data_IF_748125122104
#
_entry.id   IF_748125122104
#
_cell.length_a   1.000
_cell.length_b   1.000
_cell.length_c   1.000
_cell.angle_alpha   90.00
_cell.angle_beta   90.00
_cell.angle_gamma   90.00
#
_symmetry.space_group_name_H-M   'P 1'
#
loop_
_entity.id
_entity.type
_entity.pdbx_description
1 polymer ?
#
# COMPACT_ATOMS: atom_id res chain seq x y z
N UNK A 1 16.96 -21.42 -20.72
CA UNK A 1 16.41 -22.15 -19.68
C UNK A 1 16.45 -21.44 -18.72
N UNK A 2 15.26 -20.82 -18.40
CA UNK A 2 15.47 -19.44 -17.47
C UNK A 2 14.94 -20.49 -16.22
N UNK A 3 15.67 -20.25 -15.11
CA UNK A 3 15.21 -21.03 -13.90
C UNK A 3 14.84 -20.13 -13.38
N UNK A 4 13.11 -20.12 -12.87
CA UNK A 4 12.33 -19.67 -12.49
C UNK A 4 13.09 -19.52 -10.39
N UNK A 5 13.24 -18.12 -10.35
CA UNK A 5 13.49 -18.78 -8.72
C UNK A 5 12.09 -18.66 -8.06
N UNK A 6 12.76 -20.57 -7.68
CA UNK A 6 11.52 -20.83 -6.90
C UNK A 6 11.13 -20.07 -5.27
N UNK A 7 10.54 -19.38 -5.34
CA UNK A 7 9.75 -18.44 -4.73
C UNK A 7 8.61 -19.45 -3.50
N UNK A 8 8.91 -19.61 -2.69
CA UNK A 8 7.65 -20.43 -1.72
C UNK A 8 6.38 -19.92 -2.54
N UNK A 9 5.65 -20.65 -2.73
CA UNK A 9 3.98 -20.70 -3.47
C UNK A 9 2.95 -20.26 -2.74
N UNK A 10 3.23 -20.61 -1.33
CA UNK A 10 2.41 -20.28 -0.39
C UNK A 10 2.26 -18.85 0.32
N UNK A 11 3.93 -18.37 0.14
CA UNK A 11 4.05 -16.54 -0.04
C UNK A 11 3.28 -16.06 -1.02
N UNK A 12 3.96 -16.53 -2.10
CA UNK A 12 3.71 -15.11 -2.88
C UNK A 12 2.40 -15.25 -3.76
N UNK A 13 1.25 -16.42 -3.03
CA UNK A 13 0.15 -16.29 -3.30
C UNK A 13 -0.64 -15.48 -2.48
N UNK A 14 0.02 -14.82 -1.39
CA UNK A 14 -1.24 -13.99 -0.12
C UNK A 14 -0.63 -12.30 -0.71
N UNK A 15 0.42 -12.23 -2.07
CA UNK A 15 0.11 -10.61 -2.45
C UNK A 15 -0.13 -10.60 -3.70
N UNK A 16 -0.55 -9.68 -4.00
CA UNK A 16 -0.68 -9.33 -5.65
C UNK A 16 0.47 -9.59 -6.68
N UNK A 17 0.10 -9.72 -7.63
CA UNK A 17 1.13 -10.29 -8.75
C UNK A 17 1.90 -9.58 -8.91
N UNK A 18 1.78 -8.11 -8.91
CA UNK A 18 2.85 -7.21 -9.31
C UNK A 18 3.54 -6.88 -8.32
N UNK A 19 2.97 -7.06 -7.12
CA UNK A 19 4.12 -7.10 -5.67
C UNK A 19 4.90 -7.87 -5.16
N UNK A 20 4.52 -9.35 -6.06
CA UNK A 20 5.37 -10.50 -6.35
C UNK A 20 6.37 -9.74 -6.79
N UNK A 21 6.11 -9.60 -8.53
CA UNK A 21 6.90 -9.18 -9.28
C UNK A 21 8.54 -8.42 -8.82
N UNK A 22 7.09 -6.89 -8.32
CA UNK A 22 8.42 -6.01 -8.12
C UNK A 22 9.37 -6.62 -6.86
N UNK A 23 8.63 -7.45 -5.94
CA UNK A 23 9.64 -8.03 -4.74
C UNK A 23 10.94 -8.83 -5.43
N UNK A 24 10.59 -9.79 -6.21
CA UNK A 24 11.37 -10.63 -7.27
C UNK A 24 12.25 -9.87 -7.98
N UNK A 25 12.37 -8.80 -8.68
CA UNK A 25 13.01 -7.19 -9.00
C UNK A 25 14.03 -7.10 -8.07
N UNK A 26 13.47 -6.57 -7.24
CA UNK A 26 14.50 -5.48 -5.77
C UNK A 26 14.95 -6.47 -5.08
N UNK A 27 14.58 -7.53 -4.81
CA UNK A 27 15.04 -8.49 -3.56
C UNK A 27 15.55 -10.31 -4.01
N UNK A 28 15.30 -9.96 -5.11
CA UNK A 28 15.31 -11.89 -5.58
C UNK A 28 14.42 -12.59 -4.96
N UNK A 29 14.85 -14.12 -4.31
CA UNK A 29 14.44 -14.54 -3.44
C UNK A 29 14.56 -14.43 -1.96
N UNK A 30 14.80 -13.35 -1.31
CA UNK A 30 15.62 -13.05 0.23
C UNK A 30 13.91 -12.40 0.53
N UNK A 31 13.41 -13.83 0.84
CA UNK A 31 12.27 -13.50 2.01
C UNK A 31 12.54 -13.12 3.28
N UNK A 32 13.84 -12.46 3.92
CA UNK A 32 13.45 -11.56 4.74
C UNK A 32 13.48 -9.90 4.25
N UNK A 33 13.99 -9.74 3.35
CA UNK A 33 14.03 -8.56 2.75
C UNK A 33 12.64 -8.25 2.24
N UNK A 34 12.03 -8.95 1.91
CA UNK A 34 10.12 -8.78 1.41
C UNK A 34 9.50 -8.87 2.75
N UNK A 35 9.95 -9.46 3.50
CA UNK A 35 9.07 -9.25 4.79
C UNK A 35 9.56 -7.66 5.12
N UNK A 36 10.53 -7.73 5.67
CA UNK A 36 11.05 -6.00 5.91
C UNK A 36 10.43 -4.90 5.39
N UNK A 37 10.39 -5.39 3.84
CA UNK A 37 9.89 -4.16 2.91
C UNK A 37 8.06 -4.07 3.06
N UNK A 38 7.65 -5.23 3.20
CA UNK A 38 5.85 -5.31 3.22
C UNK A 38 5.52 -4.50 4.72
N UNK A 39 6.20 -5.06 5.98
CA UNK A 39 6.12 -4.49 7.03
C UNK A 39 6.47 -3.28 7.19
N UNK A 40 7.74 -2.51 6.44
CA UNK A 40 7.63 -0.63 6.92
C UNK A 40 6.54 -0.68 6.08
N UNK A 41 6.28 -0.49 4.74
CA UNK A 41 4.77 -0.64 4.01
C UNK A 41 3.95 -0.45 4.48
N UNK A 42 3.16 -1.40 5.73
CA UNK A 42 2.34 -1.48 6.39
C UNK A 42 2.03 -0.72 7.49
N UNK A 43 3.70 -0.44 7.84
CA UNK A 43 3.83 0.61 9.10
C UNK A 43 3.42 2.36 8.75
N UNK A 44 4.32 2.30 7.26
CA UNK A 44 4.08 3.45 6.54
C UNK A 44 2.82 3.99 6.48
N UNK A 45 1.78 2.95 5.56
CA UNK A 45 0.49 3.12 5.37
C UNK A 45 -0.70 3.55 6.38
N UNK A 46 -0.56 3.02 7.29
CA UNK A 46 -1.03 3.23 8.88
C UNK A 46 -1.27 4.45 9.36
N UNK A 47 0.38 5.08 9.60
CA UNK A 47 0.35 6.57 9.43
C UNK A 47 -0.06 7.77 8.17
N UNK A 48 0.46 7.09 7.46
CA UNK A 48 -0.36 8.02 6.14
C UNK A 48 -1.66 8.17 6.38
N UNK A 49 -2.28 6.89 6.21
CA UNK A 49 -3.97 6.88 6.71
C UNK A 49 -4.52 7.79 7.67
N UNK A 50 -3.84 7.94 8.74
CA UNK A 50 -4.22 8.83 10.00
C UNK A 50 -3.76 9.91 9.29
N UNK A 51 -2.94 10.40 9.11
CA UNK A 51 -3.15 11.87 8.33
C UNK A 51 -3.70 12.10 7.53
N UNK A 52 -4.28 11.57 6.39
CA UNK A 52 -5.03 11.69 5.42
C UNK A 52 -6.24 11.85 5.90
N UNK A 53 -6.74 10.91 6.78
CA UNK A 53 -8.23 11.16 7.82
C UNK A 53 -8.05 12.50 8.44
N UNK A 54 -7.43 12.60 9.16
CA UNK A 54 -6.95 14.40 9.61
C UNK A 54 -7.00 15.42 9.11
N UNK A 55 -6.70 15.00 7.66
CA UNK A 55 -6.64 16.10 6.87
C UNK A 55 -7.65 16.31 6.56
N UNK A 56 -8.99 15.35 6.05
CA UNK A 56 -10.55 15.22 5.61
C UNK A 56 -10.90 16.11 6.51
N UNK A 57 -10.73 15.62 8.14
CA UNK A 57 -11.49 16.16 9.01
C UNK A 57 -11.45 17.67 9.54
N UNK A 58 -9.67 18.28 8.66
CA UNK A 58 -9.67 19.44 8.44
C UNK A 58 -10.11 20.18 7.23
N UNK A 59 -10.39 19.87 6.76
CA UNK A 59 -10.69 20.40 5.56
C UNK A 59 -9.83 21.21 4.64
N UNK A 60 -8.66 20.85 4.40
CA UNK A 60 -7.78 21.32 4.16
C UNK A 60 -6.98 20.72 2.66
N UNK A 61 -7.36 20.68 1.73
CA UNK A 61 -7.02 20.64 0.51
C UNK A 61 -5.83 19.88 -0.12
N UNK A 62 -4.93 20.75 0.51
CA UNK A 62 -3.35 20.83 0.36
C UNK A 62 -2.80 19.52 1.12
N UNK A 63 -3.34 19.62 2.32
CA UNK A 63 -2.41 18.68 3.31
C UNK A 63 -3.48 17.23 2.69
N UNK A 64 -4.85 17.09 2.01
CA UNK A 64 -5.44 16.05 1.85
C UNK A 64 -4.45 15.49 0.34
N UNK A 65 -4.39 16.64 -0.52
CA UNK A 65 -3.40 15.94 -1.54
C UNK A 65 -1.90 15.55 -1.23
N UNK A 66 -1.05 16.07 -0.26
CA UNK A 66 -0.05 15.48 0.11
C UNK A 66 0.20 14.59 0.54
N UNK A 67 -1.21 14.09 1.56
CA UNK A 67 -0.92 12.86 2.56
C UNK A 67 -1.73 11.40 1.38
N UNK A 68 -2.41 11.43 -0.01
CA UNK A 68 -2.86 11.07 -0.64
C UNK A 68 -1.73 10.66 -1.85
N UNK A 69 -1.09 11.42 -1.86
CA UNK A 69 0.10 11.82 -2.88
C UNK A 69 1.59 10.69 -2.43
N UNK A 70 1.71 10.61 -0.87
CA UNK A 70 2.77 9.88 -0.67
C UNK A 70 1.96 8.30 -0.41
N UNK A 71 0.53 8.19 -0.39
CA UNK A 71 -0.01 6.47 -0.15
C UNK A 71 0.22 6.46 -1.78
N UNK A 72 0.07 7.23 -2.77
CA UNK A 72 0.28 6.61 -4.29
C UNK A 72 2.06 6.49 -4.52
N UNK A 73 2.92 7.32 -3.62
CA UNK A 73 4.41 6.71 -4.20
C UNK A 73 4.00 5.17 -3.32
N UNK A 74 4.43 5.34 -2.05
CA UNK A 74 4.57 4.35 -1.82
C UNK A 74 3.74 2.80 -2.14
N UNK A 75 2.43 2.97 -2.43
CA UNK A 75 1.75 1.79 -3.11
C UNK A 75 2.70 1.36 -4.73
N UNK A 76 2.75 2.04 -5.52
CA UNK A 76 3.75 2.35 -6.68
C UNK A 76 4.46 1.80 -6.44
N UNK A 77 5.08 2.19 -5.32
CA UNK A 77 7.15 1.89 -5.51
C UNK A 77 6.95 0.06 -4.75
N UNK A 78 6.24 -0.60 -4.51
CA UNK A 78 5.88 -1.54 -3.53
C UNK A 78 4.90 -2.47 -5.34
N UNK A 79 4.56 -2.06 -6.47
CA UNK A 79 3.70 -3.14 -7.17
C UNK A 79 2.40 -2.85 -6.77
N UNK A 80 1.17 -2.27 -5.31
CA UNK A 80 0.19 -2.30 -4.91
C UNK A 80 -0.61 -1.63 -5.82
N UNK A 81 -1.12 -1.86 -7.00
CA UNK A 81 -1.93 -0.82 -7.77
C UNK A 81 -3.39 -0.32 -7.19
N UNK A 82 -3.89 -1.42 -6.72
CA UNK A 82 -5.37 -1.06 -6.19
C UNK A 82 -4.96 -0.16 -5.31
N UNK A 83 -4.79 0.15 -3.88
CA UNK A 83 -4.00 1.49 -3.24
C UNK A 83 -3.45 2.19 -3.98
N UNK A 84 -2.56 2.19 -5.16
CA UNK A 84 -2.43 3.67 -5.44
C UNK A 84 -3.60 4.34 -6.18
N UNK A 85 -4.50 3.26 -7.07
CA UNK A 85 -5.31 4.24 -7.57
C UNK A 85 -6.68 4.60 -6.61
N UNK A 86 -7.03 3.91 -5.28
CA UNK A 86 -7.60 4.72 -4.60
C UNK A 86 -7.40 6.04 -4.10
N UNK A 87 -5.84 5.72 -3.64
CA UNK A 87 -5.54 7.08 -3.08
C UNK A 87 -5.25 8.12 -4.01
N UNK A 88 -5.01 7.84 -5.29
CA UNK A 88 -5.23 8.51 -6.23
C UNK A 88 -6.91 9.46 -6.68
N UNK A 89 -7.63 8.51 -6.27
CA UNK A 89 -8.88 8.86 -6.30
C UNK A 89 -9.14 10.75 -5.72
N UNK A 90 -8.40 10.03 -4.26
CA UNK A 90 -8.86 11.25 -3.48
C UNK A 90 -7.83 12.12 -4.00
N UNK A 91 -6.49 12.10 -4.31
CA UNK A 91 -5.69 13.14 -5.00
C UNK A 91 -6.37 14.01 -5.71
N UNK A 92 -7.43 13.32 -6.73
CA UNK A 92 -7.84 13.91 -7.72
C UNK A 92 -9.19 14.75 -7.11
N UNK A 93 -9.79 14.20 -6.45
CA UNK A 93 -11.03 14.84 -5.65
C UNK A 93 -11.07 16.10 -5.09
N UNK A 94 -9.49 15.49 -4.10
CA UNK A 94 -8.95 17.00 -3.72
C UNK A 94 -8.93 18.20 -4.42
N UNK A 95 -7.92 18.47 -5.73
CA UNK A 95 -7.82 19.03 -6.33
C UNK A 95 -8.97 19.30 -7.55
N UNK A 96 -9.76 18.93 -7.41
CA UNK A 96 -11.11 19.18 -8.65
C UNK A 96 -11.88 20.25 -7.81
N UNK A 97 -12.10 21.11 -8.85
CA UNK A 97 -13.18 22.53 -8.83
C UNK A 97 -14.13 21.97 -8.26
N UNK A 98 -14.93 22.72 -7.25
CA UNK A 98 -15.91 22.25 -6.80
C UNK A 98 -16.74 22.69 -5.10
N UNK A 99 -18.05 21.94 -4.75
CA UNK A 99 -18.41 22.39 -3.36
C UNK A 99 -17.51 21.40 -2.52
N UNK A 100 -16.76 21.98 -1.44
CA UNK A 100 -16.29 20.92 -0.82
C UNK A 100 -17.14 19.89 -0.06
N UNK A 101 -18.22 19.88 0.39
CA UNK A 101 -19.33 18.83 0.63
C UNK A 101 -19.42 17.53 0.01
N UNK A 102 -19.43 17.88 -0.96
CA UNK A 102 -19.71 16.82 -2.68
C UNK A 102 -18.25 16.37 -2.80
N UNK A 103 -17.41 17.00 -2.56
CA UNK A 103 -15.94 16.46 -2.92
C UNK A 103 -15.57 15.61 -1.69
N UNK A 104 -15.87 15.61 -0.58
CA UNK A 104 -15.84 15.22 0.45
C UNK A 104 -15.91 14.09 1.40
N UNK A 105 -17.25 14.09 0.58
CA UNK A 105 -18.31 12.41 0.71
C UNK A 105 -18.06 11.74 -0.42
N UNK A 106 -17.28 11.89 -1.70
CA UNK A 106 -16.40 11.10 -2.56
C UNK A 106 -15.02 11.21 -2.17
N UNK A 107 -14.33 11.81 -1.22
CA UNK A 107 -12.84 11.50 -0.35
C UNK A 107 -13.45 10.30 0.76
N UNK A 108 -14.38 10.70 1.50
CA UNK A 108 -14.74 9.56 2.53
C UNK A 108 -15.01 8.20 2.12
N UNK A 109 -16.09 8.69 1.04
CA UNK A 109 -15.89 6.59 -0.41
C UNK A 109 -14.72 6.19 -0.44
N UNK A 110 -13.71 7.13 -1.06
CA UNK A 110 -12.52 6.28 -1.57
C UNK A 110 -11.66 6.38 -0.51
N UNK A 111 -11.50 6.80 0.77
CA UNK A 111 -10.86 6.80 1.75
C UNK A 111 -11.35 5.17 2.35
N UNK A 112 -12.54 5.10 3.03
CA UNK A 112 -13.03 4.17 3.44
C UNK A 112 -12.54 2.76 2.51
N UNK A 113 -12.33 2.61 1.02
CA UNK A 113 -11.98 1.97 -0.01
C UNK A 113 -10.34 1.66 0.60
N UNK A 114 -9.73 2.62 0.27
CA UNK A 114 -8.38 2.25 0.64
C UNK A 114 -8.12 2.03 1.80
N UNK A 115 -8.74 2.37 3.08
CA UNK A 115 -8.65 2.00 3.99
C UNK A 115 -8.76 0.19 4.24
N UNK A 116 -10.02 -0.59 3.64
CA UNK A 116 -10.03 -1.60 3.29
C UNK A 116 -9.01 -2.73 2.53
N UNK A 117 -8.58 -1.83 1.53
CA UNK A 117 -7.26 -2.37 0.71
C UNK A 117 -6.16 -2.33 1.91
N UNK A 118 -6.06 -1.42 2.63
CA UNK A 118 -4.72 -1.63 3.65
C UNK A 118 -5.05 -2.99 4.34
N UNK A 119 -5.80 -2.98 5.06
CA UNK A 119 -6.13 -3.35 6.00
C UNK A 119 -6.39 -5.17 5.51
N UNK A 120 -6.70 -4.86 4.54
CA UNK A 120 -6.35 -6.68 3.66
C UNK A 120 -5.46 -6.85 3.85
N UNK A 121 -4.22 -5.82 2.79
CA UNK A 121 -2.74 -6.36 2.78
C UNK A 121 -2.06 -6.34 4.03
N UNK A 122 -2.10 -5.88 5.15
CA UNK A 122 -1.82 -5.69 6.21
C UNK A 122 -1.93 -7.13 7.29
N UNK A 123 -3.23 -7.68 6.79
CA UNK A 123 -4.10 -9.13 7.46
C UNK A 123 -3.11 -10.03 6.53
N UNK A 124 -3.42 -10.13 5.13
CA UNK A 124 -2.44 -11.38 4.29
C UNK A 124 -1.35 -11.05 4.99
N UNK A 125 -0.31 -10.00 5.08
CA UNK A 125 0.68 -10.00 5.08
C UNK A 125 2.08 -10.64 6.62
N UNK A 126 0.60 -10.03 7.84
CA UNK A 126 0.64 -11.00 8.89
C UNK A 126 0.71 -12.01 8.83
N UNK A 127 -0.45 -12.47 8.17
CA UNK A 127 -0.83 -14.42 8.17
C UNK A 127 0.21 -15.06 7.45
N UNK A 128 1.37 -14.41 6.62
CA UNK A 128 2.32 -14.92 5.75
C UNK A 128 3.31 -16.03 6.85
N UNK A 129 3.81 -17.04 6.84
CA UNK A 129 4.84 -17.42 7.30
C UNK A 129 5.95 -17.62 6.72
N UNK A 130 6.80 -16.31 7.04
CA UNK A 130 7.55 -16.38 6.99
C UNK A 130 9.25 -16.84 6.80
N UNK A 131 9.77 -17.48 6.46
CA UNK A 131 10.86 -18.56 6.80
C UNK A 131 11.71 -17.66 8.02
N UNK A 132 12.38 -18.66 9.24
CA UNK A 132 12.65 -18.20 10.13
C UNK A 132 13.87 -17.95 9.17
N UNK A 133 14.97 -16.66 9.71
CA UNK A 133 15.82 -16.59 9.56
C UNK A 133 17.02 -17.87 9.70
N UNK A 134 17.42 -18.38 8.65
CA UNK A 134 18.49 -19.60 8.92
C UNK A 134 19.44 -18.59 9.07
N UNK A 135 19.78 -17.83 10.66
CA UNK A 135 21.23 -17.47 10.53
C UNK A 135 22.38 -18.60 11.11
N UNK A 136 22.68 -19.47 9.75
CA UNK A 136 23.59 -20.31 9.58
C UNK A 136 25.25 -19.15 9.76
N UNK A 137 25.72 -19.54 11.54
CA UNK A 137 26.42 -19.15 12.11
C UNK A 137 27.48 -19.97 11.32
#
# INVERSE_FOLDING_TARGET
MQTTPNVDASITAQFPPQVVATLIDLFGTDLQQWRFIVDLFSETMEQDLANLENALRGGDDAQIVEAAHRIVGSARMLGHQQIGDAARSIERTAQSVGPYPERAADMQTALARLRTLADEFRQRASSCRWPASSVTG
#
